data_IF_644396713884
#
_entry.id   IF_644396713884
#
_cell.length_a   1.000
_cell.length_b   1.000
_cell.length_c   1.000
_cell.angle_alpha   90.00
_cell.angle_beta   90.00
_cell.angle_gamma   90.00
#
_symmetry.space_group_name_H-M   'P 1'
#
loop_
_entity.id
_entity.type
_entity.pdbx_description
1 polymer ?
#
# COMPACT_ATOMS: atom_id res chain seq x y z
N UNK A 1 -16.49 9.35 -23.70
CA UNK A 1 -14.93 9.07 -23.70
C UNK A 1 -14.21 7.85 -23.06
N UNK A 2 -13.22 7.26 -23.26
CA UNK A 2 -12.33 5.98 -22.93
C UNK A 2 -11.41 6.02 -22.23
N UNK A 3 -11.36 5.46 -20.85
CA UNK A 3 -10.25 5.42 -20.04
C UNK A 3 -9.63 3.46 -20.33
N UNK A 4 -7.95 3.88 -20.53
CA UNK A 4 -7.30 2.51 -20.18
C UNK A 4 -6.89 2.30 -19.39
N UNK A 5 -6.86 1.27 -18.29
CA UNK A 5 -6.07 1.04 -17.22
C UNK A 5 -4.75 0.19 -17.74
N UNK A 6 -3.50 1.28 -17.59
CA UNK A 6 -1.98 0.64 -17.56
C UNK A 6 -1.81 -0.39 -17.01
N UNK A 7 -2.27 -0.91 -15.90
CA UNK A 7 -2.39 -2.46 -15.29
C UNK A 7 -2.61 -3.42 -15.68
N UNK A 8 -3.98 -3.52 -16.30
CA UNK A 8 -4.65 -4.35 -16.82
C UNK A 8 -5.17 -4.37 -18.47
N UNK A 9 -5.06 -3.21 -18.81
CA UNK A 9 -5.91 -3.00 -20.34
C UNK A 9 -7.21 -3.15 -20.42
N UNK A 10 -8.13 -2.50 -19.36
CA UNK A 10 -9.44 -2.68 -19.23
C UNK A 10 -9.67 -1.39 -19.73
N UNK A 11 -10.94 -1.50 -20.76
CA UNK A 11 -11.52 -0.33 -21.35
C UNK A 11 -13.06 0.01 -20.39
N UNK A 12 -12.93 1.38 -19.77
CA UNK A 12 -14.21 1.72 -19.64
C UNK A 12 -14.82 3.18 -19.86
N UNK A 13 -15.61 3.24 -20.48
CA UNK A 13 -16.45 4.80 -21.06
C UNK A 13 -16.50 5.71 -19.53
N UNK A 14 -16.38 6.77 -19.69
CA UNK A 14 -16.38 7.65 -18.09
C UNK A 14 -17.91 8.12 -17.95
N UNK A 15 -18.50 8.39 -19.23
CA UNK A 15 -20.10 8.19 -18.69
C UNK A 15 -20.33 7.01 -18.05
N UNK A 16 -20.37 6.00 -18.60
CA UNK A 16 -20.52 4.93 -17.48
C UNK A 16 -20.11 4.71 -16.36
N UNK A 17 -19.11 5.15 -16.24
CA UNK A 17 -18.45 5.18 -14.72
C UNK A 17 -19.10 6.25 -13.85
N UNK A 18 -19.70 6.95 -14.26
CA UNK A 18 -19.88 8.58 -13.50
C UNK A 18 -21.65 8.13 -13.40
N UNK A 19 -21.99 7.08 -14.20
CA UNK A 19 -23.81 6.89 -13.63
C UNK A 19 -23.98 5.32 -12.94
N UNK A 20 -22.51 4.76 -13.24
CA UNK A 20 -22.53 3.38 -12.27
C UNK A 20 -22.49 3.65 -10.73
N UNK A 21 -23.62 3.30 -9.75
CA UNK A 21 -23.71 3.58 -8.49
C UNK A 21 -22.83 2.85 -7.51
N UNK A 22 -22.06 1.83 -7.57
CA UNK A 22 -21.24 0.96 -7.22
C UNK A 22 -19.46 1.58 -7.34
N UNK A 23 -19.47 2.44 -8.76
CA UNK A 23 -17.99 3.19 -8.41
C UNK A 23 -18.51 4.33 -8.08
N UNK A 24 -19.30 5.23 -8.76
CA UNK A 24 -19.45 6.51 -7.54
C UNK A 24 -19.71 6.36 -6.18
N UNK A 25 -20.27 5.06 -5.14
CA UNK A 25 -19.84 4.99 -3.79
C UNK A 25 -18.06 4.34 -3.56
N UNK A 26 -17.90 3.92 -3.94
CA UNK A 26 -16.57 2.96 -4.17
C UNK A 26 -15.00 4.14 -3.76
N UNK A 27 -15.53 4.99 -5.10
CA UNK A 27 -14.76 6.87 -5.15
C UNK A 27 -15.27 7.52 -4.22
N UNK A 28 -15.85 7.41 -3.88
CA UNK A 28 -16.92 8.57 -2.95
C UNK A 28 -16.33 8.39 -1.59
N UNK A 29 -16.11 7.02 -0.90
CA UNK A 29 -15.19 7.06 0.11
C UNK A 29 -13.91 7.58 0.27
N UNK A 30 -13.14 7.67 -1.23
CA UNK A 30 -11.94 7.77 -1.18
C UNK A 30 -11.55 8.70 0.28
N UNK A 31 -12.51 9.62 0.51
CA UNK A 31 -11.34 10.30 1.83
C UNK A 31 -11.20 9.96 2.65
N UNK A 32 -12.21 8.75 3.39
CA UNK A 32 -12.24 8.19 4.56
C UNK A 32 -12.32 6.92 4.79
N UNK A 33 -11.53 6.28 3.52
CA UNK A 33 -10.77 4.90 3.41
C UNK A 33 -9.48 4.50 3.69
N UNK A 34 -8.96 3.96 4.32
CA UNK A 34 -7.54 3.10 4.91
C UNK A 34 -7.14 3.63 3.35
N UNK A 35 -5.77 4.49 3.03
CA UNK A 35 -5.11 4.14 2.06
C UNK A 35 -4.57 3.05 1.54
N UNK A 36 -4.09 2.02 2.02
CA UNK A 36 -3.95 0.72 1.45
C UNK A 36 -4.79 -0.17 0.63
N UNK A 37 -6.01 0.50 1.21
CA UNK A 37 -7.31 -0.41 0.89
C UNK A 37 -7.39 -0.28 -0.73
N UNK A 38 -7.16 0.78 -1.92
CA UNK A 38 -7.62 0.16 -3.05
C UNK A 38 -6.67 -0.70 -3.73
N UNK A 39 -4.81 -0.51 -3.02
CA UNK A 39 -4.19 -1.68 -3.21
C UNK A 39 -4.62 -2.65 -3.23
N UNK A 40 -4.74 -3.37 -1.86
CA UNK A 40 -5.39 -4.33 -1.62
C UNK A 40 -6.83 -5.39 -2.60
N UNK A 41 -7.37 -4.03 -2.79
CA UNK A 41 -8.57 -4.91 -4.18
C UNK A 41 -8.13 -5.37 -5.27
N UNK A 42 -6.89 -4.45 -5.73
CA UNK A 42 -5.99 -5.28 -6.42
C UNK A 42 -5.72 -6.38 -6.28
N UNK A 43 -5.23 -7.30 -5.30
CA UNK A 43 -4.85 -8.43 -4.68
C UNK A 43 -6.28 -9.69 -5.49
N UNK A 44 -7.08 -8.84 -5.55
CA UNK A 44 -8.66 -9.90 -6.05
C UNK A 44 -8.79 -10.09 -7.94
N UNK A 45 -8.34 -9.21 -8.29
CA UNK A 45 -7.99 -9.42 -9.26
C UNK A 45 -7.28 -10.71 -10.63
N UNK A 46 -8.23 -11.06 -11.30
CA UNK A 46 -7.59 -12.26 -11.71
C UNK A 46 -6.71 -12.22 -13.38
N UNK A 47 -5.42 -12.55 -13.52
CA UNK A 47 -4.98 -12.39 -14.82
C UNK A 47 -5.59 -12.33 -15.49
N UNK A 48 -6.89 -12.39 -16.08
CA UNK A 48 -7.32 -12.63 -17.72
C UNK A 48 -8.57 -11.82 -17.23
N UNK A 49 -9.29 -11.21 -16.13
CA UNK A 49 -10.30 -10.46 -15.92
C UNK A 49 -10.16 -9.50 -15.06
N UNK A 50 -11.05 -7.80 -15.50
CA UNK A 50 -10.91 -7.18 -14.17
C UNK A 50 -11.77 -7.05 -13.53
N UNK A 51 -11.67 -6.53 -12.73
CA UNK A 51 -12.41 -6.68 -11.30
C UNK A 51 -13.66 -5.85 -11.56
N UNK A 52 -15.16 -5.91 -11.67
CA UNK A 52 -16.26 -5.15 -11.25
C UNK A 52 -16.31 -4.34 -10.30
N UNK A 53 -16.78 -3.42 -10.18
CA UNK A 53 -17.23 -2.00 -9.33
C UNK A 53 -17.91 -2.30 -8.10
N UNK A 54 -19.24 -3.43 -8.26
CA UNK A 54 -19.63 -4.04 -7.65
C UNK A 54 -19.21 -5.05 -6.69
N UNK A 55 -18.52 -5.67 -7.34
CA UNK A 55 -17.48 -6.41 -6.46
C UNK A 55 -16.55 -5.58 -5.47
N UNK A 56 -15.93 -5.04 -5.98
CA UNK A 56 -15.11 -4.55 -5.58
C UNK A 56 -15.26 -3.37 -4.44
N UNK A 57 -16.76 -3.01 -4.08
CA UNK A 57 -17.68 -2.25 -3.25
C UNK A 57 -17.42 -2.76 -2.31
N UNK A 58 -18.20 -4.01 -2.74
CA UNK A 58 -18.68 -5.82 -1.36
C UNK A 58 -17.30 -5.80 -0.74
N UNK A 59 -16.38 -5.86 -1.34
CA UNK A 59 -14.68 -6.74 -0.87
C UNK A 59 -14.62 -5.36 -0.04
N UNK A 60 -14.64 -3.93 -0.06
CA UNK A 60 -14.11 -3.34 0.35
C UNK A 60 -15.13 -2.78 1.41
N UNK A 61 -15.96 -3.01 1.45
CA UNK A 61 -17.01 -2.44 2.33
C UNK A 61 -17.04 -3.99 3.56
N UNK A 62 -17.00 -5.35 2.87
CA UNK A 62 -16.12 -6.59 3.74
C UNK A 62 -15.03 -6.25 4.60
N UNK A 63 -13.71 -5.61 4.07
CA UNK A 63 -12.63 -5.49 4.92
C UNK A 63 -12.57 -4.53 5.86
N UNK A 64 -13.25 -3.18 5.52
CA UNK A 64 -13.87 -2.53 6.68
C UNK A 64 -14.42 -2.64 7.88
N UNK A 65 -15.17 -3.65 7.63
CA UNK A 65 -15.90 -4.58 8.80
C UNK A 65 -14.88 -5.59 9.72
N UNK A 66 -13.99 -5.79 8.89
CA UNK A 66 -12.77 -6.65 10.11
C UNK A 66 -12.03 -6.13 11.13
N UNK A 67 -11.86 -5.14 11.14
CA UNK A 67 -11.17 -4.48 12.20
C UNK A 67 -12.45 -2.91 12.59
N UNK A 68 -12.15 -2.79 14.04
CA UNK A 68 -12.89 -1.40 14.37
C UNK A 68 -12.00 -0.14 14.40
N UNK A 69 -10.12 -0.96 14.49
CA UNK A 69 -9.36 0.08 14.64
C UNK A 69 -8.78 0.45 12.99
N UNK A 70 -8.95 1.73 12.33
CA UNK A 70 -8.40 2.02 11.11
C UNK A 70 -6.95 2.06 11.12
N UNK A 71 -6.04 2.38 11.88
CA UNK A 71 -4.72 2.30 12.03
C UNK A 71 -4.06 0.70 12.05
N UNK A 72 -4.37 0.27 12.83
CA UNK A 72 -4.48 -1.61 12.31
C UNK A 72 -4.90 -2.38 11.35
N UNK A 73 -5.96 -1.66 11.24
CA UNK A 73 -6.28 -2.28 9.50
C UNK A 73 -5.49 -1.75 8.52
N UNK A 74 -4.71 -0.41 8.59
CA UNK A 74 -4.09 -0.23 7.14
C UNK A 74 -2.95 -0.89 7.50
N UNK A 75 -2.53 -0.74 8.27
CA UNK A 75 -0.80 -1.69 8.57
C UNK A 75 -1.04 -3.15 8.19
N UNK A 76 -2.21 -4.00 8.17
CA UNK A 76 -2.44 -5.20 7.87
C UNK A 76 -2.99 -5.25 6.65
N UNK A 77 -3.31 -4.41 5.90
CA UNK A 77 -3.67 -3.86 4.44
C UNK A 77 -2.49 -3.87 3.58
N UNK A 78 -1.64 -2.92 4.09
CA UNK A 78 -0.64 -2.62 3.21
C UNK A 78 0.57 -3.73 3.39
N UNK A 79 0.72 -4.46 4.77
CA UNK A 79 1.19 -5.99 4.80
C UNK A 79 0.92 -7.16 3.96
N UNK A 80 -0.09 -7.18 3.48
CA UNK A 80 -0.78 -7.91 2.71
C UNK A 80 -0.55 -7.74 1.38
N UNK A 81 -0.69 -6.82 0.86
CA UNK A 81 -0.46 -5.86 -0.28
C UNK A 81 1.48 -6.79 -0.69
N UNK A 82 2.52 -5.88 0.13
CA UNK A 82 3.31 -5.93 0.15
C UNK A 82 3.83 -7.50 0.45
N UNK A 83 3.01 -8.69 0.66
CA UNK A 83 3.48 -10.42 0.63
C UNK A 83 3.53 -10.64 -0.23
N UNK A 84 1.93 -10.18 -0.87
CA UNK A 84 1.47 -10.35 -1.97
C UNK A 84 2.17 -10.09 -3.43
N UNK A 85 3.06 -8.75 -3.30
CA UNK A 85 3.79 -8.57 -4.15
C UNK A 85 4.86 -9.41 -4.85
N UNK A 86 5.45 -9.46 -3.55
CA UNK A 86 6.50 -10.07 -3.18
C UNK A 86 6.55 -12.12 -3.72
N UNK A 87 5.32 -12.24 -3.58
CA UNK A 87 4.67 -13.44 -4.11
C UNK A 87 4.13 -13.86 -5.67
N UNK A 88 4.26 -12.53 -6.16
CA UNK A 88 3.98 -12.39 -7.49
C UNK A 88 4.99 -12.67 -8.49
N UNK A 89 6.05 -11.37 -7.80
CA UNK A 89 7.30 -11.57 -8.21
C UNK A 89 8.71 -12.83 -7.85
N UNK A 90 8.06 -13.43 -7.47
CA UNK A 90 8.63 -15.07 -7.11
C UNK A 90 7.98 -16.21 -8.28
N UNK A 91 6.68 -15.64 -8.93
CA UNK A 91 6.17 -16.19 -9.65
C UNK A 91 5.19 -17.36 -9.43
N UNK A 92 4.48 -17.45 -7.54
CA UNK A 92 3.63 -18.18 -6.73
C UNK A 92 2.24 -17.35 -6.79
N UNK A 93 2.35 -15.92 -7.02
CA UNK A 93 1.45 -15.50 -6.76
C UNK A 93 -0.25 -15.19 -7.68
N UNK A 94 -1.47 -16.04 -6.75
CA UNK A 94 -2.73 -15.98 -7.32
C UNK A 94 -3.61 -15.09 -7.06
N UNK A 95 -4.28 -14.54 -7.89
CA UNK A 95 -5.53 -13.34 -7.34
C UNK A 95 -6.10 -14.46 -6.24
N UNK A 96 -6.38 -13.33 -4.97
CA UNK A 96 -7.27 -13.40 -3.74
C UNK A 96 -8.56 -14.00 -3.79
N UNK A 97 -8.89 -15.23 -3.44
CA UNK A 97 -10.40 -15.41 -3.22
C UNK A 97 -11.72 -14.70 -2.36
N UNK A 98 -10.76 -14.37 -1.12
CA UNK A 98 -11.41 -13.54 -0.06
C UNK A 98 -10.69 -13.66 0.91
N UNK A 99 -11.19 -12.58 2.08
CA UNK A 99 -10.50 -11.78 3.57
C UNK A 99 -9.42 -12.76 4.36
N UNK A 100 -9.57 -14.13 3.84
CA UNK A 100 -8.63 -14.92 4.99
C UNK A 100 -7.20 -14.92 5.40
N UNK A 101 -6.41 -14.09 4.37
CA UNK A 101 -4.92 -13.86 4.66
C UNK A 101 -5.09 -12.71 5.26
N UNK A 102 -6.06 -11.64 5.04
CA UNK A 102 -5.72 -10.24 5.51
C UNK A 102 -5.82 -10.29 7.22
N UNK A 103 -7.44 -11.52 7.21
CA UNK A 103 -7.54 -11.98 8.67
C UNK A 103 -6.49 -12.66 9.65
N UNK A 104 -5.43 -13.36 8.90
CA UNK A 104 -4.32 -13.61 9.45
C UNK A 104 -3.60 -12.78 9.82
N UNK A 105 -3.56 -11.69 9.18
CA UNK A 105 -2.44 -10.77 9.16
C UNK A 105 -2.76 -10.02 10.63
N UNK A 106 -3.63 -9.63 10.24
CA UNK A 106 -4.67 -9.00 11.99
C UNK A 106 -4.55 -9.59 13.00
N UNK A 107 -4.58 -10.68 13.36
CA UNK A 107 -4.45 -11.55 13.79
C UNK A 107 -2.81 -11.55 14.93
N UNK A 108 -1.81 -11.49 13.67
CA UNK A 108 -0.40 -11.74 13.67
C UNK A 108 -0.03 -10.13 13.61
N UNK A 109 -0.42 -9.11 13.56
CA UNK A 109 0.09 -7.80 13.97
C UNK A 109 -0.24 -7.03 15.35
N UNK A 110 0.78 -7.65 16.76
CA UNK A 110 0.95 -6.41 17.56
C UNK A 110 0.12 -5.66 17.24
N UNK A 111 -0.79 -5.12 18.65
CA UNK A 111 -1.26 -3.98 18.44
C UNK A 111 -0.58 -2.71 18.20
N UNK A 112 0.34 -2.07 17.93
CA UNK A 112 1.18 -0.99 17.43
C UNK A 112 0.29 0.05 18.24
N UNK A 113 0.80 0.32 19.48
CA UNK A 113 0.69 1.46 20.38
C UNK A 113 1.47 2.14 19.37
N UNK A 114 1.21 3.32 19.00
CA UNK A 114 1.90 4.87 18.48
C UNK A 114 3.25 4.60 18.80
N UNK A 115 3.63 4.42 17.29
CA UNK A 115 4.99 4.86 16.77
C UNK A 115 4.51 6.33 16.12
N UNK A 116 4.38 7.20 16.65
CA UNK A 116 4.43 8.65 16.02
C UNK A 116 5.80 9.33 15.22
N UNK A 117 5.34 8.66 13.80
CA UNK A 117 6.83 9.11 13.38
C UNK A 117 5.97 10.96 12.79
N UNK A 118 6.84 11.89 13.51
CA UNK A 118 6.69 13.02 13.39
C UNK A 118 6.91 13.36 12.03
N UNK A 119 5.59 14.71 11.60
CA UNK A 119 5.93 15.40 10.53
C UNK A 119 7.33 15.86 10.45
N UNK A 120 8.27 16.00 9.64
CA UNK A 120 9.51 16.48 9.10
C UNK A 120 8.59 18.08 7.90
N UNK A 121 8.18 19.07 8.82
CA UNK A 121 7.86 20.10 7.77
C UNK A 121 9.23 20.75 7.48
N UNK A 122 9.51 20.54 6.12
CA UNK A 122 10.84 21.02 5.63
C UNK A 122 10.54 22.51 4.68
N UNK A 123 10.52 23.96 5.02
CA UNK A 123 10.34 24.96 4.06
C UNK A 123 11.13 25.77 4.90
N UNK A 124 12.28 26.14 4.23
CA UNK A 124 13.23 27.06 3.92
C UNK A 124 14.63 27.06 4.06
N UNK A 125 15.56 27.48 2.94
CA UNK A 125 16.94 27.93 2.26
C UNK A 125 17.96 27.83 3.10
N UNK A 126 19.05 27.51 2.53
CA UNK A 126 20.64 27.51 2.60
C UNK A 126 21.62 26.71 3.10
N UNK A 127 22.34 26.68 2.42
CA UNK A 127 23.80 26.18 2.38
C UNK A 127 23.97 24.25 2.43
N UNK A 128 24.17 23.84 1.43
CA UNK A 128 25.07 22.37 1.54
C UNK A 128 26.14 22.17 2.31
N UNK A 129 26.09 20.79 3.06
CA UNK A 129 27.20 20.53 3.24
C UNK A 129 27.87 19.20 2.51
N UNK A 130 28.93 19.36 1.85
CA UNK A 130 29.44 18.15 1.86
C UNK A 130 29.45 16.65 1.82
N UNK A 131 28.90 15.78 1.54
CA UNK A 131 28.67 14.49 1.37
C UNK A 131 30.57 13.52 1.71
N UNK A 132 30.85 13.39 3.24
CA UNK A 132 32.21 13.29 3.17
C UNK A 132 31.96 11.65 3.11
N UNK A 133 32.65 10.56 2.10
CA UNK A 133 32.41 9.36 1.71
C UNK A 133 33.08 8.55 2.63
N UNK A 134 32.09 7.26 2.84
CA UNK A 134 32.62 6.40 3.80
C UNK A 134 34.28 5.77 3.53
N UNK A 135 34.96 5.93 2.36
CA UNK A 135 36.50 5.80 2.74
C UNK A 135 37.41 6.62 4.20
N UNK A 136 37.18 7.44 4.30
CA UNK A 136 37.73 8.93 5.05
C UNK A 136 37.24 8.26 6.36
N UNK A 137 36.52 7.84 6.57
CA UNK A 137 35.87 6.78 8.02
C UNK A 137 37.18 5.64 8.42
N UNK A 138 37.83 5.15 7.44
CA UNK A 138 38.17 3.69 7.73
C UNK A 138 39.66 3.96 7.75
N UNK A 139 40.05 5.70 6.74
CA UNK A 139 41.60 5.39 7.41
C UNK A 139 41.79 6.30 8.85
N UNK A 140 40.65 6.89 9.53
CA UNK A 140 40.99 7.48 11.00
C UNK A 140 40.82 6.44 12.00
N UNK A 141 40.56 5.31 11.72
CA UNK A 141 40.43 4.40 12.39
C UNK A 141 41.82 3.50 12.66
N UNK A 142 42.45 3.67 11.47
CA UNK A 142 43.78 3.03 11.17
C UNK A 142 45.02 3.74 12.12
N UNK A 143 44.67 4.87 12.27
CA UNK A 143 45.32 6.30 12.47
C UNK A 143 45.69 6.16 14.46
N UNK A 144 44.51 5.93 15.16
CA UNK A 144 44.11 5.74 16.53
C UNK A 144 44.92 4.42 16.47
N UNK A 145 45.18 3.30 16.06
CA UNK A 145 45.40 1.91 16.64
C UNK A 145 46.99 1.88 16.40
N UNK A 146 47.72 2.88 15.97
CA UNK A 146 49.02 3.09 16.04
C UNK A 146 49.53 3.79 16.57
N UNK A 147 49.17 4.03 17.84
CA UNK A 147 49.28 5.31 18.88
C UNK A 147 48.75 4.93 20.58
N UNK A 148 48.35 3.72 20.46
CA UNK A 148 47.98 2.64 21.73
C UNK A 148 49.20 1.72 22.19
#
# INVERSE_FOLDING_TARGET
MILHCPCCHAQYSIEALTQDAAARELLGMRGTMPPSLLSYLTLFRSEKRALSFERALKLAKEALQLSADPAQLEAAMAETVEAMRTKREQGQGTALKNHNYLKKVLGSTPTASASTSALVTSDDSGARPAARSKTASAIGRLENWKRG
#
